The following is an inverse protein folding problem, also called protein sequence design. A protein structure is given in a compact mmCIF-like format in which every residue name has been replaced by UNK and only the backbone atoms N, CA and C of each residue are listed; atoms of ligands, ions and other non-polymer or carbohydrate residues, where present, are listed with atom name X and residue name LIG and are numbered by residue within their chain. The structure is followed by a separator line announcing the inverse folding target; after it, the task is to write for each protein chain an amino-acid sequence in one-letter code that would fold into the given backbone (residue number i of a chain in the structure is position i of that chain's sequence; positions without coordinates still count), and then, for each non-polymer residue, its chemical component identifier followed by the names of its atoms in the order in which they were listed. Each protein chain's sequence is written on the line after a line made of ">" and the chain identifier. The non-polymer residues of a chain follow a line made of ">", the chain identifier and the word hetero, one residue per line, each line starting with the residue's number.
data_IF_573974024974
#
_entry.id   IF_573974024974
#
_cell.length_a   1.000
_cell.length_b   1.000
_cell.length_c   1.000
_cell.angle_alpha   90.00
_cell.angle_beta   90.00
_cell.angle_gamma   90.00
#
_symmetry.space_group_name_H-M   'P 1'
#
loop_
_entity.id
_entity.type
_entity.pdbx_description
1 polymer ?
#
# COMPACT_ATOMS: atom_id res chain seq x y z
N UNK A 1 0.53 5.76 7.75
CA UNK A 1 1.80 4.12 7.71
C UNK A 1 3.02 4.82 6.24
N UNK A 2 3.73 5.99 6.82
CA UNK A 2 4.88 6.37 5.89
C UNK A 2 5.92 5.69 5.26
N UNK A 3 6.30 4.54 6.09
CA UNK A 3 7.47 3.52 5.02
C UNK A 3 6.40 2.96 3.94
N UNK A 4 5.30 2.15 4.34
CA UNK A 4 4.53 1.45 2.96
C UNK A 4 4.56 2.45 1.70
N UNK A 5 4.30 3.49 2.02
CA UNK A 5 3.84 4.65 0.92
C UNK A 5 5.38 4.57 0.22
N UNK A 6 6.39 4.85 0.68
CA UNK A 6 7.74 5.42 0.10
C UNK A 6 8.33 3.81 -0.51
N UNK A 7 7.81 2.33 0.07
CA UNK A 7 8.29 1.33 -0.84
C UNK A 7 7.76 1.32 -2.01
N UNK A 8 6.17 0.99 -2.10
CA UNK A 8 5.51 1.05 -2.85
C UNK A 8 5.95 2.49 -4.22
N UNK A 9 5.83 3.49 -3.78
CA UNK A 9 6.51 4.42 -4.51
C UNK A 9 7.69 4.05 -4.96
N UNK A 10 8.41 3.70 -5.04
CA UNK A 10 10.25 2.96 -5.05
C UNK A 10 9.51 1.74 -5.95
N UNK A 11 8.65 1.49 -6.38
CA UNK A 11 7.90 -0.07 -6.78
C UNK A 11 9.12 -0.78 -6.28
N UNK A 12 8.66 -1.32 -4.71
CA UNK A 12 9.23 -2.15 -3.58
C UNK A 12 7.94 -3.06 -3.71
N UNK A 13 8.12 -4.87 -3.71
CA UNK A 13 7.16 -5.50 -2.41
C UNK A 13 7.30 -5.13 -1.28
N UNK A 14 6.22 -5.28 -0.38
CA UNK A 14 6.40 -5.48 0.79
C UNK A 14 5.75 -6.33 1.48
N UNK A 15 6.27 -7.02 2.76
CA UNK A 15 5.93 -8.07 3.33
C UNK A 15 5.03 -7.13 5.12
N UNK A 16 4.31 -7.57 5.13
CA UNK A 16 3.21 -6.55 6.21
C UNK A 16 3.36 -7.35 7.51
N UNK A 17 3.92 -7.30 8.75
CA UNK A 17 3.40 -7.77 9.54
C UNK A 17 2.26 -7.15 10.61
N UNK A 18 1.14 -8.08 10.20
CA UNK A 18 0.21 -7.20 11.05
C UNK A 18 -1.23 -8.01 10.03
N UNK A 19 -2.02 -7.23 11.03
CA UNK A 19 -3.78 -7.70 10.58
C UNK A 19 -3.98 -7.38 9.31
N UNK A 20 -4.79 -8.31 8.31
CA UNK A 20 -5.39 -8.11 7.14
C UNK A 20 -6.08 -6.98 7.66
N UNK A 21 -7.07 -6.90 8.24
CA UNK A 21 -8.14 -5.69 7.66
C UNK A 21 -7.51 -4.26 7.91
N UNK A 22 -6.27 -4.11 8.14
CA UNK A 22 -5.37 -2.72 8.47
C UNK A 22 -5.56 -1.70 7.14
N UNK A 23 -5.35 -0.77 6.63
CA UNK A 23 -5.21 0.03 5.27
C UNK A 23 -4.11 -1.12 4.77
N UNK A 24 -2.93 -0.85 5.24
CA UNK A 24 -1.72 -1.94 4.35
C UNK A 24 -2.26 -2.92 3.92
N UNK A 25 -3.32 -3.87 5.03
CA UNK A 25 -3.42 -5.44 4.59
C UNK A 25 -4.38 -4.77 3.20
N UNK A 26 -5.69 -4.66 3.63
CA UNK A 26 -6.30 -3.95 1.77
C UNK A 26 -5.53 -3.73 0.73
N UNK A 27 -3.95 -2.73 0.80
CA UNK A 27 -3.87 -2.10 -0.19
C UNK A 27 -2.59 -3.31 -0.67
N UNK A 28 -2.76 -4.15 0.14
CA UNK A 28 -1.71 -5.36 -0.52
C UNK A 28 -2.88 -6.38 -1.07
N UNK A 29 -3.88 -6.72 -0.29
CA UNK A 29 -4.77 -7.73 -1.11
C UNK A 29 -4.96 -7.29 -2.44
N UNK A 30 -5.69 -5.86 -2.25
CA UNK A 30 -6.14 -5.35 -3.70
C UNK A 30 -5.95 -4.78 -4.68
N UNK A 31 -3.85 -4.59 -4.80
CA UNK A 31 -3.20 -4.49 -5.49
C UNK A 31 -2.29 -5.86 -5.88
N UNK A 32 -2.45 -6.80 -5.19
CA UNK A 32 -0.72 -7.68 -5.12
C UNK A 32 0.33 -7.21 -5.04
N UNK A 33 0.95 -6.40 -3.88
CA UNK A 33 2.04 -5.14 -4.05
C UNK A 33 2.78 -6.05 -2.78
N UNK A 34 2.84 -7.63 -2.74
CA UNK A 34 3.61 -8.04 -1.43
C UNK A 34 3.03 -9.05 -0.72
N UNK A 35 2.90 -9.21 0.52
CA UNK A 35 2.48 -10.20 1.27
C UNK A 35 2.30 -9.94 2.80
N UNK A 36 1.20 -10.81 3.11
CA UNK A 36 0.74 -10.35 4.78
C UNK A 36 1.14 -11.34 5.47
N UNK A 37 1.92 -10.86 6.75
CA UNK A 37 2.38 -11.98 7.56
C UNK A 37 2.01 -11.97 9.19
N UNK A 38 1.21 -12.69 9.68
CA UNK A 38 0.87 -12.82 11.08
C UNK A 38 1.49 -12.13 12.02
N UNK A 39 1.76 -11.12 12.98
CA UNK A 39 2.13 -10.93 14.11
C UNK A 39 2.74 -12.87 15.06
N UNK A 40 3.80 -12.58 15.14
CA UNK A 40 4.59 -14.14 16.15
C UNK A 40 4.67 -15.33 14.81
N UNK A 41 4.29 -15.18 13.83
CA UNK A 41 4.46 -15.94 12.67
C UNK A 41 6.16 -15.67 12.13
N UNK A 42 6.75 -16.37 12.58
CA UNK A 42 8.40 -16.05 11.77
C UNK A 42 8.55 -17.12 10.78
N UNK A 43 8.04 -18.18 10.74
CA UNK A 43 8.51 -19.45 9.76
C UNK A 43 7.62 -18.87 8.54
N UNK A 44 6.35 -18.41 8.55
CA UNK A 44 5.47 -18.12 7.62
C UNK A 44 6.47 -16.36 6.96
N UNK A 45 6.70 -15.57 7.67
CA UNK A 45 7.62 -14.70 7.33
C UNK A 45 9.05 -15.15 6.37
N UNK A 46 10.13 -16.17 7.06
CA UNK A 46 11.01 -16.34 6.43
C UNK A 46 10.62 -17.16 4.98
N UNK A 47 9.65 -17.78 5.09
CA UNK A 47 9.10 -18.50 3.62
C UNK A 47 8.40 -16.67 2.85
N UNK A 48 8.01 -16.39 2.83
CA UNK A 48 7.66 -15.13 2.43
C UNK A 48 8.90 -14.42 1.34
N UNK A 49 9.89 -14.49 2.47
CA UNK A 49 11.22 -13.87 2.05
C UNK A 49 11.51 -14.78 1.03
N UNK A 50 12.05 -15.94 1.02
CA UNK A 50 12.54 -16.78 0.23
C UNK A 50 11.71 -16.88 -1.02
N UNK A 51 10.26 -16.71 -0.92
CA UNK A 51 9.20 -16.78 -1.53
C UNK A 51 9.94 -15.85 -3.58
N UNK A 52 9.93 -14.61 -2.87
CA UNK A 52 10.35 -13.13 -3.13
C UNK A 52 11.61 -13.67 -4.15
N UNK A 53 12.74 -13.98 -2.85
CA UNK A 53 13.93 -14.53 -3.32
C UNK A 53 14.03 -15.18 -4.40
N UNK A 54 13.58 -16.35 -4.75
CA UNK A 54 13.56 -17.20 -5.40
C UNK A 54 12.73 -17.33 -6.64
N UNK A 55 11.80 -17.13 -6.40
CA UNK A 55 10.64 -16.77 -7.79
C UNK A 55 11.07 -15.39 -8.37
N UNK A 56 11.26 -15.46 -9.34
CA UNK A 56 11.51 -13.44 -10.03
C UNK A 56 9.73 -13.10 -9.99
N UNK A 57 9.47 -14.15 -11.20
CA UNK A 57 7.81 -13.80 -11.51
C UNK A 57 7.43 -13.73 -10.42
N UNK A 58 7.13 -14.04 -9.31
CA UNK A 58 6.50 -13.20 -7.70
C UNK A 58 6.91 -12.24 -7.33
N UNK A 59 7.98 -12.02 -8.15
CA UNK A 59 8.94 -10.71 -7.03
C UNK A 59 8.57 -9.57 -8.16
N UNK A 60 8.50 -9.74 -9.78
CA UNK A 60 8.09 -8.96 -11.04
C UNK A 60 6.69 -8.37 -10.88
N UNK A 61 5.88 -9.41 -10.30
CA UNK A 61 4.35 -9.38 -10.45
C UNK A 61 3.67 -8.62 -9.25
N UNK A 62 4.55 -8.54 -8.08
CA UNK A 62 4.67 -7.55 -6.60
C UNK A 62 4.63 -5.98 -7.15
N UNK A 63 5.60 -6.55 -7.95
CA UNK A 63 6.60 -4.92 -8.19
C UNK A 63 5.62 -3.99 -9.05
N UNK A 64 4.77 -5.00 -10.17
CA UNK A 64 3.49 -4.33 -11.02
C UNK A 64 2.41 -3.97 -9.98
N UNK A 65 2.18 -4.45 -9.18
CA UNK A 65 0.69 -4.09 -8.20
C UNK A 65 1.23 -2.98 -7.24
N UNK A 66 2.95 -2.90 -7.03
CA UNK A 66 3.27 -2.09 -6.38
C UNK A 66 3.34 -0.31 -6.93
N UNK A 67 3.47 -0.93 -8.08
CA UNK A 67 3.54 0.75 -9.00
C UNK A 67 1.67 1.13 -9.23
N UNK A 68 1.08 0.02 -8.97
CA UNK A 68 -0.49 0.57 -9.67
C UNK A 68 -0.85 0.76 -8.17
N UNK A 69 -0.74 0.21 -6.69
CA UNK A 69 -0.88 1.12 -5.68
C UNK A 69 -0.43 2.48 -5.70
N UNK A 70 0.80 2.78 -5.90
CA UNK A 70 1.61 3.97 -5.88
C UNK A 70 0.79 5.22 -6.76
N UNK A 71 0.33 4.56 -8.04
CA UNK A 71 -0.34 5.41 -9.18
C UNK A 71 -1.65 5.86 -8.67
N UNK A 72 -2.04 5.00 -7.63
CA UNK A 72 -3.73 5.32 -7.11
C UNK A 72 -3.48 5.89 -6.05
N UNK A 73 -2.18 5.77 -5.18
CA UNK A 73 -2.35 6.61 -3.66
C UNK A 73 -1.35 7.65 -3.73
N UNK A 74 -1.34 8.59 -4.94
CA UNK A 74 -0.40 9.76 -5.27
C UNK A 74 -1.75 10.96 -4.45
N UNK A 75 -0.34 11.91 -3.55
CA UNK A 75 -1.16 13.13 -3.08
C UNK A 75 -2.42 13.70 -3.60
N UNK A 76 -2.40 13.73 -5.29
CA UNK A 76 -3.51 14.47 -5.52
C UNK A 76 -4.67 14.49 -5.56
N UNK A 77 -5.44 12.91 -5.25
CA UNK A 77 -6.62 12.31 -4.75
C UNK A 77 -7.02 13.45 -3.75
N UNK A 78 -5.85 12.91 -2.68
CA UNK A 78 -6.47 13.86 -1.46
C UNK A 78 -6.34 15.26 -1.04
N UNK A 79 -4.98 15.72 -1.80
CA UNK A 79 -5.24 16.76 -2.07
C UNK A 79 -6.34 17.92 -2.55
N UNK A 80 -6.67 17.27 -3.59
CA UNK A 80 -8.51 17.53 -4.44
C UNK A 80 -9.63 17.34 -3.36
N UNK A 81 -9.31 16.31 -2.39
CA UNK A 81 -10.48 15.97 -1.43
C UNK A 81 -10.43 17.71 -0.43
N UNK A 82 -9.59 17.76 0.15
CA UNK A 82 -9.07 18.79 1.02
C UNK A 82 -9.25 19.82 0.32
N UNK A 83 -9.07 20.14 -0.93
CA UNK A 83 -9.75 21.34 -1.60
C UNK A 83 -10.68 21.36 -1.52
N UNK A 84 -11.43 20.57 -2.45
CA UNK A 84 -12.94 20.99 -2.12
C UNK A 84 -14.06 20.43 -0.82
N UNK A 85 -13.34 19.99 -0.14
CA UNK A 85 -13.25 20.23 1.75
C UNK A 85 -13.57 21.72 1.68
N UNK A 86 -12.64 22.55 1.45
CA UNK A 86 -12.08 23.66 2.20
C UNK A 86 -13.06 25.04 1.50
N UNK A 87 -13.47 24.24 0.16
CA UNK A 87 -14.24 25.08 -0.77
C UNK A 87 -15.86 25.39 -0.63
N UNK A 88 -16.12 24.05 -0.13
CA UNK A 88 -17.58 23.86 0.82
C UNK A 88 -17.68 24.33 1.86
N UNK A 89 -16.75 24.11 2.90
CA UNK A 89 -16.76 25.29 3.73
C UNK A 89 -16.87 26.66 3.94
N UNK A 90 -16.03 27.33 3.11
CA UNK A 90 -15.96 28.63 2.61
C UNK A 90 -17.89 29.09 2.00
N UNK A 91 -18.40 28.04 1.28
CA UNK A 91 -19.14 28.60 1.09
C UNK A 91 -20.58 28.28 1.49
N UNK A 92 -20.66 27.76 2.56
CA UNK A 92 -21.37 27.21 3.66
C UNK A 92 -21.42 28.64 4.90
N UNK A 93 -20.06 29.31 5.09
CA UNK A 93 -19.99 30.43 6.08
C UNK A 93 -20.84 31.88 5.30
N UNK A 94 -20.46 31.60 4.04
CA UNK A 94 -20.74 32.93 2.84
C UNK A 94 -22.52 32.88 2.92
N UNK A 95 -22.94 32.03 2.92
CA UNK A 95 -24.16 31.91 3.03
C UNK A 95 -25.34 31.71 4.00
#
# INVERSE_FOLDING_TARGET
>A
PCKFYSAIAAARPTIYVGPADTEIGRMIRDYGCGAIVNQGDGETLAQAILYFRHDPDAWFNAQQGAEEAARDSRPVKSILSLMKEAENAIQRRVA
#
